data_IF_711398393903
#
_entry.id   IF_711398393903
#
_cell.length_a   1.000
_cell.length_b   1.000
_cell.length_c   1.000
_cell.angle_alpha   90.00
_cell.angle_beta   90.00
_cell.angle_gamma   90.00
#
_symmetry.space_group_name_H-M   'P 1'
#
loop_
_entity.id
_entity.type
_entity.pdbx_description
1 polymer ?
#
# COMPACT_ATOMS: atom_id res chain seq x y z
N UNK A 1 44.78 5.70 32.61
CA UNK A 1 43.59 5.45 33.29
C UNK A 1 42.16 5.05 32.38
N UNK A 2 41.85 6.53 31.76
CA UNK A 2 40.94 6.95 31.15
C UNK A 2 40.19 5.91 30.05
N UNK A 3 41.29 5.39 29.09
CA UNK A 3 41.46 4.06 28.35
C UNK A 3 40.88 2.92 28.71
N UNK A 4 41.86 2.40 30.54
CA UNK A 4 41.50 1.67 30.28
C UNK A 4 39.82 1.32 30.96
N UNK A 5 39.15 2.48 31.36
CA UNK A 5 37.91 2.33 31.50
C UNK A 5 37.36 2.17 30.64
N UNK A 6 37.13 2.83 29.28
CA UNK A 6 36.47 2.70 27.77
C UNK A 6 36.75 0.97 27.44
N UNK A 7 37.89 0.83 27.66
CA UNK A 7 38.22 -0.88 26.98
C UNK A 7 37.23 -1.92 27.89
N UNK A 8 36.85 -1.81 29.58
CA UNK A 8 36.52 -2.48 30.27
C UNK A 8 34.65 -2.05 30.39
N UNK A 9 34.21 -1.32 30.04
CA UNK A 9 33.06 -0.73 29.18
C UNK A 9 32.55 -1.16 28.16
N UNK A 10 33.38 -1.33 27.16
CA UNK A 10 33.08 -1.82 25.97
C UNK A 10 32.96 -3.21 25.94
N UNK A 11 33.73 -4.24 26.81
CA UNK A 11 34.19 -5.60 26.52
C UNK A 11 32.34 -6.35 27.90
N UNK A 12 31.95 -5.33 28.72
CA UNK A 12 31.23 -5.56 29.35
C UNK A 12 29.87 -5.29 28.47
N UNK A 13 30.02 -4.51 27.42
CA UNK A 13 28.49 -4.28 26.45
C UNK A 13 28.35 -5.52 25.55
N UNK A 14 29.75 -6.15 24.90
CA UNK A 14 30.05 -7.35 24.39
C UNK A 14 29.00 -8.21 25.06
N UNK A 15 29.80 -8.61 26.20
CA UNK A 15 29.34 -9.65 27.02
C UNK A 15 27.70 -9.87 27.58
N UNK A 16 27.55 -8.95 27.98
CA UNK A 16 26.02 -8.54 28.08
C UNK A 16 24.58 -8.77 27.22
N UNK A 17 25.58 -8.77 25.87
CA UNK A 17 25.09 -8.98 24.19
C UNK A 17 23.60 -8.32 24.36
N UNK A 18 23.92 -7.19 24.32
CA UNK A 18 23.02 -6.24 24.09
C UNK A 18 22.32 -6.22 22.42
N UNK A 19 21.40 -7.64 22.51
CA UNK A 19 19.98 -7.89 21.29
C UNK A 19 19.73 -7.28 21.49
N UNK A 20 19.98 -6.27 20.16
CA UNK A 20 19.22 -4.60 20.03
C UNK A 20 17.41 -5.19 19.99
N UNK A 21 16.78 -4.59 20.33
CA UNK A 21 15.42 -5.19 20.29
C UNK A 21 14.85 -5.72 19.14
N UNK A 22 14.59 -7.07 19.36
CA UNK A 22 14.15 -7.72 18.05
C UNK A 22 12.66 -7.03 18.22
N UNK A 23 12.22 -6.20 17.10
CA UNK A 23 10.91 -5.68 17.12
C UNK A 23 10.33 -6.29 16.10
N UNK A 24 9.99 -7.92 16.77
CA UNK A 24 9.85 -8.87 16.31
C UNK A 24 8.12 -7.97 16.26
N UNK A 25 8.15 -7.65 14.69
CA UNK A 25 7.72 -6.99 14.08
C UNK A 25 6.25 -7.17 14.28
N UNK A 26 5.13 -6.98 14.90
CA UNK A 26 3.78 -6.48 14.80
C UNK A 26 3.69 -5.34 14.10
N UNK A 27 3.77 -5.48 12.60
CA UNK A 27 4.05 -4.75 11.68
C UNK A 27 3.33 -3.41 12.03
N UNK A 28 3.21 -2.35 11.86
CA UNK A 28 2.47 -1.61 12.02
C UNK A 28 1.54 -1.58 10.90
N UNK A 29 -0.10 -2.29 10.63
CA UNK A 29 -0.85 -2.10 9.56
C UNK A 29 -1.82 -1.04 9.85
N UNK A 30 -1.80 -0.37 8.51
CA UNK A 30 -3.08 0.58 8.35
C UNK A 30 -4.17 0.32 9.15
N UNK A 31 -4.88 -1.28 9.12
CA UNK A 31 -6.01 -1.48 10.03
C UNK A 31 -5.38 -1.98 11.42
N UNK A 32 -5.72 -1.63 12.70
CA UNK A 32 -5.44 -1.95 13.66
C UNK A 32 -6.11 -3.29 14.03
N UNK A 33 -7.30 -3.46 13.71
CA UNK A 33 -8.23 -4.52 13.98
C UNK A 33 -8.57 -5.41 12.99
N UNK A 34 -9.22 -6.58 13.41
CA UNK A 34 -9.60 -7.55 12.11
C UNK A 34 -10.36 -6.90 10.96
N UNK A 35 -11.12 -5.45 11.01
CA UNK A 35 -11.61 -4.92 10.18
C UNK A 35 -13.23 -5.59 10.10
N UNK A 36 -14.09 -4.83 9.45
CA UNK A 36 -15.35 -5.10 9.19
C UNK A 36 -15.43 -6.45 8.59
N UNK A 37 -16.54 -7.38 8.91
CA UNK A 37 -16.82 -8.62 8.38
C UNK A 37 -17.44 -8.45 7.32
N UNK A 38 -18.95 -7.20 7.24
CA UNK A 38 -19.53 -6.80 6.19
C UNK A 38 -19.62 -5.58 5.71
N UNK A 39 -20.32 -5.11 4.87
CA UNK A 39 -20.53 -3.89 4.34
C UNK A 39 -21.76 -3.82 3.06
N UNK A 40 -22.59 -2.88 3.30
CA UNK A 40 -23.69 -3.40 2.26
C UNK A 40 -22.86 -2.36 1.12
N UNK A 41 -23.01 -3.51 0.18
CA UNK A 41 -22.32 -3.62 -0.75
C UNK A 41 -22.52 -2.19 -2.14
N UNK A 42 -24.24 -1.69 -2.17
CA UNK A 42 -24.91 -0.81 -2.62
C UNK A 42 -23.63 0.52 -1.82
N UNK A 43 -23.32 0.47 -0.51
CA UNK A 43 -22.53 2.00 -0.17
C UNK A 43 -20.80 1.60 -0.51
N UNK A 44 -20.30 0.48 -1.29
CA UNK A 44 -19.16 0.87 -1.54
C UNK A 44 -18.90 1.47 -2.64
N UNK A 45 -17.95 2.36 -2.90
CA UNK A 45 -17.56 2.97 -3.84
C UNK A 45 -16.41 2.89 -4.53
N UNK A 46 -15.27 2.51 -3.73
CA UNK A 46 -14.16 1.84 -4.17
C UNK A 46 -13.61 0.68 -3.11
N UNK A 47 -12.91 -0.27 -4.15
CA UNK A 47 -12.23 -1.53 -3.06
C UNK A 47 -10.58 -1.24 -3.40
N UNK A 48 -10.02 -1.24 -2.74
CA UNK A 48 -8.40 -0.83 -2.36
C UNK A 48 -8.04 -2.06 -1.72
N UNK A 49 -6.99 -3.25 -2.46
CA UNK A 49 -6.21 -4.01 -2.13
C UNK A 49 -4.79 -3.65 -2.03
N UNK A 50 -4.18 -3.77 -0.51
CA UNK A 50 -2.58 -2.94 -0.12
C UNK A 50 -1.81 -4.55 -0.01
N UNK A 51 -1.02 -5.26 -1.04
CA UNK A 51 -0.05 -6.39 -0.53
C UNK A 51 0.30 -6.28 0.79
N UNK A 52 0.77 -7.67 1.01
CA UNK A 52 1.91 -7.71 2.57
C UNK A 52 3.05 -6.08 2.24
N UNK A 53 3.80 -5.64 3.42
CA UNK A 53 4.70 -5.09 3.24
C UNK A 53 5.58 -4.85 4.19
N UNK A 54 7.08 -4.67 4.15
CA UNK A 54 7.79 -4.76 5.20
C UNK A 54 7.23 -4.71 6.74
N UNK A 55 6.50 -3.46 6.71
CA UNK A 55 5.83 -3.07 8.23
C UNK A 55 4.61 -3.69 8.24
N UNK A 56 4.02 -4.59 7.33
CA UNK A 56 2.83 -5.42 7.55
C UNK A 56 2.92 -6.48 6.51
N UNK A 57 2.73 -7.85 7.33
CA UNK A 57 3.28 -8.92 6.63
C UNK A 57 1.78 -9.47 6.39
N UNK A 58 0.39 -8.58 6.21
CA UNK A 58 -0.92 -8.83 5.68
C UNK A 58 -1.64 -8.58 4.83
N UNK A 59 -2.19 -8.81 3.91
CA UNK A 59 -3.10 -7.94 3.06
C UNK A 59 -4.07 -7.08 3.90
N UNK A 60 -4.28 -5.69 3.35
CA UNK A 60 -4.64 -4.82 3.95
C UNK A 60 -5.73 -4.52 2.88
N UNK A 61 -7.13 -4.64 3.16
CA UNK A 61 -8.27 -4.45 2.31
C UNK A 61 -9.33 -3.07 2.71
N UNK A 62 -8.95 -2.01 1.76
CA UNK A 62 -9.80 -0.51 2.62
C UNK A 62 -11.26 -0.86 1.51
N UNK A 63 -12.16 -0.44 2.00
CA UNK A 63 -13.53 -0.30 1.43
C UNK A 63 -13.76 1.29 1.56
N UNK A 64 -13.95 2.25 0.28
CA UNK A 64 -14.19 3.30 0.60
C UNK A 64 -16.16 3.98 -0.10
N UNK A 65 -16.38 4.49 0.84
CA UNK A 65 -18.21 4.23 1.13
C UNK A 65 -18.47 5.54 0.37
N UNK A 66 -19.39 5.43 -0.81
CA UNK A 66 -20.54 6.79 -0.81
C UNK A 66 -20.76 7.40 -0.13
N UNK A 67 -20.73 8.42 -0.74
CA UNK A 67 -21.81 9.69 0.03
C UNK A 67 -20.77 10.44 1.77
N UNK A 68 -19.78 10.32 1.51
CA UNK A 68 -18.58 10.75 2.41
C UNK A 68 -18.32 10.09 3.51
N UNK A 69 -18.67 8.77 3.52
CA UNK A 69 -19.46 7.93 5.04
C UNK A 69 -17.71 7.14 5.22
N UNK A 70 -16.35 7.74 4.50
CA UNK A 70 -15.05 7.34 4.74
C UNK A 70 -14.95 5.98 4.11
N UNK A 71 -13.75 5.96 5.04
CA UNK A 71 -12.73 4.29 4.72
C UNK A 71 -13.02 3.54 5.91
N UNK A 72 -13.05 2.17 5.29
CA UNK A 72 -13.33 0.93 6.42
C UNK A 72 -12.38 0.12 5.96
N UNK A 73 -11.52 -0.58 6.85
CA UNK A 73 -11.15 -1.92 7.21
C UNK A 73 -12.23 -2.98 6.56
N UNK A 74 -11.55 -3.71 5.88
CA UNK A 74 -12.46 -5.38 5.67
C UNK A 74 -11.73 -6.74 6.70
N UNK A 75 -12.86 -7.12 6.87
CA UNK A 75 -11.70 -8.37 7.22
C UNK A 75 -11.46 -9.66 6.07
N UNK A 76 -9.92 -9.71 6.37
CA UNK A 76 -9.44 -10.39 4.92
C UNK A 76 -10.19 -11.80 4.86
N UNK A 77 -10.32 -12.81 6.28
CA UNK A 77 -10.43 -13.54 6.93
C UNK A 77 -12.48 -14.02 6.37
N UNK A 78 -13.07 -13.04 6.68
CA UNK A 78 -14.40 -13.07 6.02
C UNK A 78 -14.78 -13.52 4.27
N UNK A 79 -16.01 -14.83 4.51
CA UNK A 79 -16.05 -15.28 3.32
C UNK A 79 -16.95 -13.56 2.32
N UNK A 80 -18.14 -12.84 2.84
CA UNK A 80 -18.05 -11.45 2.25
C UNK A 80 -16.72 -10.98 1.77
N UNK A 81 -15.82 -10.39 2.17
CA UNK A 81 -14.77 -9.81 1.83
C UNK A 81 -13.94 -10.22 0.52
N UNK A 82 -13.75 -11.80 0.66
CA UNK A 82 -13.41 -12.24 -0.64
C UNK A 82 -14.12 -12.44 -1.68
N UNK A 83 -15.36 -12.44 -1.23
CA UNK A 83 -16.44 -12.43 -2.69
C UNK A 83 -16.66 -11.07 -3.53
N UNK A 84 -16.09 -9.77 -2.27
CA UNK A 84 -15.61 -8.60 -2.94
C UNK A 84 -14.45 -8.27 -3.75
N UNK A 85 -13.36 -8.66 -2.81
CA UNK A 85 -12.17 -8.97 -4.10
C UNK A 85 -12.44 -9.31 -5.19
N UNK A 86 -13.43 -10.71 -5.32
CA UNK A 86 -13.47 -11.69 -7.23
C UNK A 86 -14.40 -10.61 -7.81
N UNK A 87 -14.91 -10.00 -7.00
CA UNK A 87 -16.30 -9.30 -7.85
C UNK A 87 -15.26 -7.35 -8.38
N UNK A 88 -14.56 -7.22 -7.99
CA UNK A 88 -13.63 -6.11 -8.22
C UNK A 88 -12.67 -6.58 -8.75
N UNK A 89 -11.99 -7.88 -8.77
CA UNK A 89 -10.94 -8.20 -9.75
C UNK A 89 -11.18 -8.48 -11.31
N UNK A 90 -12.85 -8.74 -11.10
CA UNK A 90 -13.29 -9.17 -12.76
C UNK A 90 -14.25 -8.20 -13.14
N UNK A 91 -14.50 -7.11 -12.20
CA UNK A 91 -14.63 -5.76 -12.87
C UNK A 91 -13.43 -4.84 -13.84
N UNK A 92 -12.47 -5.48 -13.03
CA UNK A 92 -11.23 -4.82 -13.61
C UNK A 92 -10.81 -5.77 -14.82
N UNK A 93 -10.55 -6.46 -15.23
CA UNK A 93 -10.30 -7.11 -16.20
C UNK A 93 -11.55 -6.91 -17.23
N UNK A 94 -12.53 -6.77 -17.09
CA UNK A 94 -13.39 -6.20 -18.19
C UNK A 94 -13.46 -4.88 -18.41
N UNK A 95 -12.56 -3.90 -18.11
CA UNK A 95 -12.26 -2.58 -18.45
C UNK A 95 -11.12 -2.75 -19.13
N UNK A 96 -10.68 -3.69 -18.90
CA UNK A 96 -8.92 -4.04 -19.97
C UNK A 96 -9.33 -4.41 -21.57
N UNK A 97 -10.59 -4.09 -21.76
CA UNK A 97 -11.12 -4.10 -23.59
C UNK A 97 -10.45 -2.74 -23.64
N UNK A 98 -9.83 -2.50 -24.72
CA UNK A 98 -9.81 -1.11 -25.92
C UNK A 98 -10.88 -0.69 -26.27
N UNK A 99 -11.77 0.47 -25.64
CA UNK A 99 -12.24 1.32 -25.88
C UNK A 99 -11.98 2.06 -27.60
N UNK A 100 -12.00 0.82 -28.19
CA UNK A 100 -11.45 1.60 -29.62
C UNK A 100 -12.88 2.90 -30.35
N UNK A 101 -13.00 3.74 -29.84
CA UNK A 101 -13.48 4.42 -30.91
C UNK A 101 -13.10 5.27 -31.80
N UNK A 102 -12.79 4.76 -32.98
CA UNK A 102 -12.41 5.25 -34.26
C UNK A 102 -13.32 6.68 -34.44
N UNK A 103 -12.50 7.94 -34.44
CA UNK A 103 -12.77 8.85 -35.60
C UNK A 103 -11.43 9.66 -35.60
N UNK A 104 -11.74 9.36 -37.14
CA UNK A 104 -10.94 9.89 -38.01
C UNK A 104 -10.22 11.49 -38.08
N UNK A 105 -8.70 11.59 -38.47
CA UNK A 105 -8.08 12.39 -38.49
C UNK A 105 -8.44 13.82 -39.24
N UNK A 106 -8.08 14.61 -38.66
CA UNK A 106 -7.33 15.72 -39.48
C UNK A 106 -6.12 15.98 -39.07
N UNK A 107 -4.88 15.86 -39.56
CA UNK A 107 -2.93 16.25 -39.57
C UNK A 107 -3.31 17.52 -39.71
N UNK A 108 -2.44 18.22 -38.38
CA UNK A 108 -1.78 19.26 -38.67
C UNK A 108 -0.41 19.54 -38.04
N UNK A 109 0.89 19.25 -39.26
CA UNK A 109 2.02 19.26 -39.01
C UNK A 109 2.35 20.17 -38.35
N UNK A 110 3.06 20.49 -37.33
CA UNK A 110 3.87 21.94 -37.27
C UNK A 110 5.26 20.84 -36.36
N UNK A 111 6.18 21.04 -37.07
CA UNK A 111 7.82 20.72 -36.56
C UNK A 111 8.26 22.15 -35.87
N UNK A 112 8.61 21.77 -34.55
CA UNK A 112 9.31 23.35 -34.16
C UNK A 112 10.26 22.23 -32.96
N UNK A 113 11.43 22.94 -33.48
CA UNK A 113 13.00 22.18 -32.97
C UNK A 113 12.98 22.74 -31.48
N UNK A 114 14.16 21.83 -30.56
CA UNK A 114 14.58 22.50 -29.55
C UNK A 114 14.07 22.61 -28.54
N UNK A 115 14.52 22.57 -26.93
CA UNK A 115 15.82 22.35 -26.11
C UNK A 115 15.15 22.17 -24.83
N UNK A 116 16.38 21.03 -24.28
CA UNK A 116 16.97 20.53 -22.91
C UNK A 116 17.55 21.68 -22.55
N UNK A 117 18.20 22.24 -21.58
CA UNK A 117 18.22 21.41 -20.25
C UNK A 117 18.00 21.86 -18.51
N UNK A 118 17.95 21.17 -17.80
CA UNK A 118 18.51 20.79 -16.46
C UNK A 118 18.02 22.97 -15.60
N UNK A 119 17.58 22.25 -14.32
CA UNK A 119 18.32 22.60 -13.37
C UNK A 119 17.49 22.11 -11.70
N UNK A 120 18.04 21.41 -10.70
CA UNK A 120 18.13 21.23 -9.62
C UNK A 120 18.02 22.69 -8.50
N UNK A 121 16.75 22.14 -7.69
CA UNK A 121 17.07 23.13 -6.65
C UNK A 121 16.56 22.27 -5.25
#
# INVERSE_FOLDING_TARGET
>A
MKTIAAFVLLVCLIAVGVKGQDRSSKGRCFCADKGANMVLVKNIEKVEIIPPSPSCRKHVIIVTLKNGAGRKCMNPESKFTQNVIIKALKKRSQQTAPHSTTASVPLKNTMTSSSAPTSFK
#
